data_IF_256420135542
#
_entry.id   IF_256420135542
#
_cell.length_a   1.000
_cell.length_b   1.000
_cell.length_c   1.000
_cell.angle_alpha   90.00
_cell.angle_beta   90.00
_cell.angle_gamma   90.00
#
_symmetry.space_group_name_H-M   'P 1'
#
loop_
_entity.id
_entity.type
_entity.pdbx_description
1 polymer ?
#
# COMPACT_ATOMS: atom_id res chain seq x y z
N UNK A 1 -23.05 -4.00 1.56
CA UNK A 1 -23.51 -4.59 0.12
C UNK A 1 -23.20 -3.76 -1.05
N UNK A 2 -23.19 -1.95 -0.97
CA UNK A 2 -22.23 -1.63 -2.22
C UNK A 2 -21.09 -1.33 -1.69
N UNK A 3 -20.58 -1.22 -0.75
CA UNK A 3 -19.11 -0.99 -0.68
C UNK A 3 -18.08 -2.38 -0.99
N UNK A 4 -18.90 -3.75 -0.64
CA UNK A 4 -18.27 -4.78 -1.14
C UNK A 4 -18.39 -5.45 -2.62
N UNK A 5 -19.91 -5.30 -3.49
CA UNK A 5 -19.98 -4.90 -4.77
C UNK A 5 -18.92 -4.28 -5.69
N UNK A 6 -17.99 -3.03 -5.13
CA UNK A 6 -17.10 -2.02 -5.72
C UNK A 6 -16.07 -2.71 -5.47
N UNK A 7 -16.07 -3.12 -4.27
CA UNK A 7 -14.69 -3.88 -3.80
C UNK A 7 -14.32 -5.04 -4.43
N UNK A 8 -15.45 -5.90 -4.89
CA UNK A 8 -14.87 -7.37 -5.62
C UNK A 8 -15.14 -7.18 -7.51
N UNK A 9 -16.17 -5.80 -7.61
CA UNK A 9 -15.73 -5.24 -8.81
C UNK A 9 -14.54 -5.23 -8.87
N UNK A 10 -14.29 -4.10 -8.61
CA UNK A 10 -12.02 -3.28 -8.52
C UNK A 10 -11.66 -4.84 -8.44
N UNK A 11 -11.93 -5.83 -7.27
CA UNK A 11 -10.57 -6.68 -7.32
C UNK A 11 -10.38 -7.32 -8.97
N UNK A 12 -11.54 -7.74 -9.34
CA UNK A 12 -12.15 -8.47 -10.47
C UNK A 12 -11.33 -8.15 -11.89
N UNK A 13 -11.15 -6.00 -11.77
CA UNK A 13 -10.58 -5.67 -12.77
C UNK A 13 -9.01 -5.55 -12.87
N UNK A 14 -8.31 -5.76 -11.50
CA UNK A 14 -7.38 -5.67 -11.07
C UNK A 14 -6.55 -7.24 -11.44
N UNK A 15 -7.62 -8.51 -11.27
CA UNK A 15 -7.07 -9.27 -11.87
C UNK A 15 -6.83 -9.74 -13.29
N UNK A 16 -8.19 -9.04 -14.25
CA UNK A 16 -7.72 -9.34 -15.35
C UNK A 16 -6.75 -8.29 -15.87
N UNK A 17 -6.54 -7.28 -15.32
CA UNK A 17 -4.93 -6.27 -15.85
C UNK A 17 -4.05 -7.43 -15.68
N UNK A 18 -3.66 -7.62 -14.22
CA UNK A 18 -2.83 -8.49 -14.20
C UNK A 18 -2.63 -9.30 -15.15
N UNK A 19 -3.48 -10.58 -15.88
CA UNK A 19 -3.20 -11.14 -17.06
C UNK A 19 -3.07 -10.56 -17.66
N UNK A 20 -3.69 -9.68 -18.53
CA UNK A 20 -3.13 -8.98 -19.70
C UNK A 20 -1.88 -8.39 -19.78
N UNK A 21 -1.89 -7.99 -18.74
CA UNK A 21 0.29 -7.67 -18.56
C UNK A 21 1.23 -8.71 -18.63
N UNK A 22 0.84 -9.99 -17.86
CA UNK A 22 1.93 -11.50 -18.61
C UNK A 22 1.35 -11.82 -19.95
N UNK A 23 0.40 -11.60 -20.38
CA UNK A 23 0.40 -12.44 -21.81
C UNK A 23 1.26 -11.24 -23.00
N UNK A 24 0.98 -10.19 -22.47
CA UNK A 24 1.98 -9.23 -23.54
C UNK A 24 2.65 -8.62 -22.65
N UNK A 25 4.43 -9.20 -22.78
CA UNK A 25 4.95 -7.97 -21.49
C UNK A 25 6.20 -7.20 -22.15
N UNK A 26 6.11 -7.57 -23.52
CA UNK A 26 6.68 -6.19 -23.83
C UNK A 26 6.34 -5.27 -24.28
N UNK A 27 4.81 -4.97 -24.54
CA UNK A 27 3.66 -4.33 -24.55
C UNK A 27 3.45 -3.08 -23.12
N UNK A 28 3.12 -4.38 -22.06
CA UNK A 28 2.83 -3.37 -20.88
C UNK A 28 3.78 -2.83 -19.96
N UNK A 29 5.10 -3.64 -20.29
CA UNK A 29 6.61 -3.21 -19.63
C UNK A 29 7.00 -1.09 -19.43
N UNK A 30 6.68 -0.99 -20.79
CA UNK A 30 7.04 0.19 -21.11
C UNK A 30 6.13 1.17 -20.37
N UNK A 31 5.13 1.24 -20.33
CA UNK A 31 4.05 1.77 -19.30
C UNK A 31 3.58 1.43 -18.11
N UNK A 32 4.39 0.47 -17.87
CA UNK A 32 4.12 -0.49 -16.14
C UNK A 32 5.55 0.58 -15.33
N UNK A 33 6.51 0.74 -16.22
CA UNK A 33 7.83 1.17 -15.62
C UNK A 33 7.55 3.03 -15.81
N UNK A 34 7.08 3.65 -16.72
CA UNK A 34 6.88 4.51 -16.77
C UNK A 34 5.80 5.50 -15.14
N UNK A 35 4.73 4.62 -15.33
CA UNK A 35 3.97 4.60 -14.57
C UNK A 35 4.39 4.52 -12.91
N UNK A 36 5.32 3.39 -12.87
CA UNK A 36 6.12 2.97 -11.02
C UNK A 36 7.36 4.31 -11.40
N UNK A 37 7.83 4.44 -12.23
CA UNK A 37 8.76 6.04 -12.18
C UNK A 37 7.69 7.54 -11.93
N UNK A 38 6.65 7.94 -12.10
CA UNK A 38 5.84 8.83 -11.82
C UNK A 38 5.30 8.87 -10.55
N UNK A 39 4.98 7.54 -9.86
CA UNK A 39 4.90 7.21 -8.27
C UNK A 39 5.78 7.82 -7.44
N UNK A 40 6.99 7.21 -8.14
CA UNK A 40 7.97 7.67 -6.85
C UNK A 40 8.73 9.09 -7.41
N UNK A 41 8.34 9.58 -8.29
CA UNK A 41 8.39 11.06 -8.50
C UNK A 41 7.60 11.93 -7.81
N UNK A 42 6.23 11.56 -7.72
CA UNK A 42 5.42 11.94 -6.13
C UNK A 42 5.64 11.53 -5.45
N UNK A 43 6.19 10.73 -4.68
CA UNK A 43 6.64 9.89 -3.61
C UNK A 43 7.95 11.02 -3.10
N UNK A 44 8.99 11.29 -4.13
CA UNK A 44 10.33 12.27 -3.89
C UNK A 44 9.74 13.44 -3.35
N UNK A 45 8.81 13.80 -4.34
CA UNK A 45 8.36 15.50 -3.67
C UNK A 45 7.62 15.78 -2.77
N UNK A 46 6.89 14.43 -2.36
CA UNK A 46 5.94 14.38 -0.86
C UNK A 46 7.31 14.48 0.35
N UNK A 47 8.34 13.49 0.03
CA UNK A 47 9.51 13.71 0.69
C UNK A 47 10.39 15.12 1.43
N UNK A 48 10.49 15.47 -0.21
CA UNK A 48 11.52 17.01 0.14
C UNK A 48 10.37 17.95 0.58
N UNK A 49 9.12 17.69 0.36
CA UNK A 49 8.13 19.13 0.87
C UNK A 49 7.79 18.63 1.50
N UNK A 50 8.17 18.30 3.02
CA UNK A 50 6.85 18.03 3.94
C UNK A 50 6.55 18.97 4.91
N UNK A 51 6.52 20.08 4.76
CA UNK A 51 5.64 21.37 4.63
C UNK A 51 4.25 21.11 4.23
N UNK A 52 4.25 20.67 3.24
CA UNK A 52 3.02 20.26 2.39
C UNK A 52 2.20 19.57 2.07
N UNK A 53 1.28 19.52 2.76
CA UNK A 53 0.19 18.77 3.29
C UNK A 53 -0.69 18.43 2.42
N UNK A 54 -0.84 19.09 1.49
CA UNK A 54 -1.80 18.69 0.10
C UNK A 54 -0.43 17.82 -0.45
N UNK A 55 0.50 17.44 -0.69
CA UNK A 55 1.19 16.50 -1.51
C UNK A 55 1.31 15.54 -0.77
N UNK A 56 1.43 15.35 0.77
CA UNK A 56 1.33 13.98 1.55
C UNK A 56 -0.05 13.24 1.09
N UNK A 57 -1.37 14.46 0.95
CA UNK A 57 -2.63 13.78 0.88
C UNK A 57 -2.77 12.76 -0.35
N UNK A 58 -2.16 13.15 -1.23
CA UNK A 58 -1.82 13.10 -2.78
C UNK A 58 -1.60 11.00 -2.83
N UNK A 59 -0.51 11.15 -2.12
CA UNK A 59 0.14 9.98 -1.46
C UNK A 59 -0.84 9.13 -1.27
N UNK A 60 -1.37 9.65 0.46
CA UNK A 60 -1.81 8.97 1.32
C UNK A 60 -3.34 8.97 0.91
N UNK A 61 -3.71 8.40 -0.41
CA UNK A 61 -5.23 8.15 -1.09
C UNK A 61 -5.44 7.31 -1.49
N UNK A 62 -6.61 7.12 -0.93
CA UNK A 62 -7.00 5.44 -1.49
C UNK A 62 -7.08 4.85 -3.27
N UNK A 63 -6.89 5.80 -3.89
CA UNK A 63 -6.54 5.67 -5.50
C UNK A 63 -5.18 5.48 -5.75
N UNK A 64 -4.41 5.99 -4.86
CA UNK A 64 -2.50 5.54 -4.48
C UNK A 64 -2.30 4.34 -4.16
N UNK A 65 -3.50 3.48 -2.91
CA UNK A 65 -3.31 2.60 -2.73
C UNK A 65 -3.83 1.52 -3.70
N UNK A 66 -4.37 1.77 -3.80
CA UNK A 66 -5.52 0.75 -5.24
C UNK A 66 -4.15 0.37 -6.26
N UNK A 67 -3.68 1.92 -6.58
CA UNK A 67 -2.74 1.58 -7.32
C UNK A 67 -1.67 0.72 -7.51
N UNK A 68 -1.13 0.92 -5.81
CA UNK A 68 0.13 0.37 -5.24
C UNK A 68 -0.19 -1.53 -5.59
N UNK A 69 -1.77 -1.69 -4.62
CA UNK A 69 -2.32 -3.24 -5.40
C UNK A 69 -2.34 -3.73 -6.53
N UNK A 70 -2.42 -2.59 -7.36
CA UNK A 70 -2.61 -3.03 -8.86
C UNK A 70 -1.19 -3.77 -9.40
N UNK A 71 -0.09 -2.77 -9.03
CA UNK A 71 1.27 -3.06 -9.59
C UNK A 71 2.32 -4.45 -8.76
N UNK A 72 1.62 -4.52 -7.58
CA UNK A 72 2.15 -5.44 -6.52
C UNK A 72 1.65 -7.38 -7.15
N UNK A 73 0.27 -6.97 -7.59
CA UNK A 73 0.00 -7.82 -8.20
C UNK A 73 0.36 -7.96 -9.37
N UNK A 74 0.10 -7.49 -10.48
CA UNK A 74 0.90 -8.13 -11.71
C UNK A 74 2.64 -8.03 -11.57
N UNK A 75 3.72 -7.45 -10.43
CA UNK A 75 4.79 -8.08 -10.66
C UNK A 75 4.52 -9.45 -10.08
N UNK A 76 3.68 -9.39 -8.83
CA UNK A 76 3.73 -11.09 -8.13
C UNK A 76 3.15 -11.95 -9.66
N UNK A 77 2.34 -11.74 -10.10
CA UNK A 77 2.24 -12.86 -11.24
C UNK A 77 3.35 -13.21 -12.09
N UNK A 78 4.00 -11.88 -12.62
CA UNK A 78 5.25 -12.37 -13.23
C UNK A 78 6.11 -13.01 -13.23
N UNK A 79 6.39 -13.00 -11.50
CA UNK A 79 7.40 -13.88 -11.06
C UNK A 79 7.08 -15.46 -11.02
N UNK A 80 5.46 -15.32 -11.44
CA UNK A 80 4.77 -16.90 -11.71
C UNK A 80 4.79 -17.29 -13.16
N UNK A 81 5.37 -16.88 -14.22
CA UNK A 81 5.17 -16.86 -15.52
C UNK A 81 6.58 -16.74 -16.19
N UNK A 82 6.56 -17.73 -17.02
CA UNK A 82 8.09 -17.62 -18.01
C UNK A 82 7.99 -15.73 -18.73
N UNK A 83 9.11 -15.95 -19.08
CA UNK A 83 9.18 -14.94 -20.23
C UNK A 83 8.97 -13.08 -19.99
N UNK A 84 8.64 -12.77 -18.39
CA UNK A 84 8.46 -11.78 -17.76
C UNK A 84 9.07 -11.00 -17.16
N UNK A 85 10.99 -11.53 -17.54
CA UNK A 85 11.71 -10.52 -16.71
C UNK A 85 11.68 -9.39 -16.82
N UNK A 86 11.88 -8.90 -17.21
CA UNK A 86 11.52 -7.37 -17.62
C UNK A 86 10.70 -6.40 -16.33
N UNK A 87 9.44 -7.07 -16.74
CA UNK A 87 8.51 -7.02 -15.47
C UNK A 87 9.03 -7.28 -13.66
N UNK A 88 9.38 -8.26 -13.48
CA UNK A 88 10.51 -9.06 -12.78
C UNK A 88 11.41 -7.58 -11.99
N UNK A 89 11.94 -6.92 -12.79
CA UNK A 89 12.89 -5.84 -12.76
C UNK A 89 12.32 -5.23 -11.66
N UNK A 90 11.21 -4.93 -11.70
CA UNK A 90 9.90 -3.63 -11.41
C UNK A 90 9.47 -4.33 -9.78
N UNK A 91 9.86 -5.16 -9.28
CA UNK A 91 9.84 -5.47 -8.60
C UNK A 91 10.73 -5.12 -6.96
N UNK A 92 12.04 -4.32 -7.77
CA UNK A 92 12.92 -3.95 -6.37
C UNK A 92 12.18 -2.18 -6.53
N UNK A 93 12.40 -1.42 -7.28
CA UNK A 93 11.88 -0.12 -7.66
C UNK A 93 10.23 -0.02 -6.85
N UNK A 94 9.31 -1.03 -7.03
CA UNK A 94 8.42 -1.13 -5.96
C UNK A 94 8.12 -1.34 -4.89
N UNK A 95 8.97 -2.30 -4.69
CA UNK A 95 9.12 -2.29 -2.91
C UNK A 95 9.81 -0.98 -2.20
N UNK A 96 10.61 -0.34 -2.80
CA UNK A 96 11.49 0.59 -2.41
C UNK A 96 10.53 1.62 -2.23
N UNK A 97 9.03 2.12 -3.37
CA UNK A 97 8.07 2.66 -3.44
C UNK A 97 7.32 2.60 -2.21
N UNK A 98 7.09 1.33 -2.33
CA UNK A 98 5.81 0.68 -0.49
C UNK A 98 6.59 1.42 0.33
N UNK A 99 8.10 0.94 0.86
CA UNK A 99 8.66 1.44 1.87
C UNK A 99 9.17 3.14 1.72
N UNK A 100 8.85 3.44 0.87
CA UNK A 100 9.02 5.05 1.50
C UNK A 100 7.64 5.27 1.56
N UNK A 101 6.78 5.06 1.12
CA UNK A 101 5.47 5.27 1.36
C UNK A 101 4.90 4.97 2.79
N UNK A 102 5.47 3.92 3.38
CA UNK A 102 5.53 3.41 5.13
C UNK A 102 6.01 4.07 5.84
N UNK A 103 7.01 5.12 5.44
CA UNK A 103 7.97 6.07 6.22
C UNK A 103 7.51 7.26 5.86
N UNK A 104 7.09 7.84 5.14
CA UNK A 104 6.61 9.40 4.90
C UNK A 104 5.93 9.77 6.07
N UNK A 105 4.85 9.67 7.01
CA UNK A 105 4.59 10.45 7.78
C UNK A 105 4.33 9.55 8.75
N UNK A 106 4.35 10.20 10.28
CA UNK A 106 4.34 9.18 10.95
C UNK A 106 3.04 9.96 12.02
N UNK A 107 2.00 9.22 11.52
CA UNK A 107 0.44 9.72 12.70
C UNK A 107 -0.22 8.30 12.46
N UNK A 108 -1.13 8.37 13.50
CA UNK A 108 -2.28 7.50 13.60
C UNK A 108 -3.31 7.91 12.96
N UNK A 109 -3.42 8.90 11.91
CA UNK A 109 -4.84 9.16 10.74
C UNK A 109 -4.75 8.34 9.75
N UNK A 110 -2.93 8.37 9.47
CA UNK A 110 -2.67 7.22 8.37
C UNK A 110 -2.11 5.81 8.80
N UNK A 111 -2.44 5.09 10.00
CA UNK A 111 -2.03 4.17 10.02
C UNK A 111 -2.49 2.97 9.24
N UNK A 112 -4.08 2.64 9.33
CA UNK A 112 -4.93 1.80 8.30
C UNK A 112 -3.70 1.66 6.49
N UNK A 113 -3.32 2.81 6.26
CA UNK A 113 -2.46 3.35 4.70
C UNK A 113 -1.07 2.25 5.28
N UNK A 114 -0.39 2.58 6.19
CA UNK A 114 0.62 1.63 6.62
C UNK A 114 0.58 0.69 6.60
N UNK A 115 -0.54 0.00 7.67
CA UNK A 115 -0.89 -1.48 7.56
C UNK A 115 -1.04 -2.26 5.92
N UNK A 116 -1.68 -0.90 5.50
CA UNK A 116 -1.61 -2.12 3.94
C UNK A 116 -0.71 -2.01 3.55
N UNK A 117 0.76 -1.03 3.62
CA UNK A 117 1.79 -1.17 2.93
C UNK A 117 2.86 -2.52 3.67
N UNK A 118 2.84 -2.70 4.51
CA UNK A 118 3.25 -3.99 5.42
C UNK A 118 2.68 -5.29 4.55
N UNK A 119 1.41 -5.24 4.45
CA UNK A 119 0.84 -6.25 3.41
C UNK A 119 0.99 -6.52 2.08
N UNK A 120 1.14 -5.57 1.87
CA UNK A 120 1.95 -5.30 0.40
C UNK A 120 3.44 -5.61 -0.05
N UNK A 121 4.39 -5.50 1.38
CA UNK A 121 5.69 -5.90 0.94
C UNK A 121 5.93 -7.05 1.51
N UNK A 122 4.73 -7.77 2.45
CA UNK A 122 4.64 -9.13 2.80
C UNK A 122 4.17 -10.15 1.30
N UNK A 123 3.55 -9.61 0.73
CA UNK A 123 3.32 -10.16 -0.71
C UNK A 123 3.94 -10.41 -1.64
N UNK A 124 4.86 -9.18 -1.73
CA UNK A 124 5.87 -9.03 -2.80
C UNK A 124 7.13 -9.54 -2.02
N UNK A 125 7.19 -10.24 -1.01
CA UNK A 125 8.49 -10.69 -0.15
C UNK A 125 7.85 -12.09 -0.88
N UNK A 126 6.46 -12.82 -0.47
CA UNK A 126 6.38 -14.08 -0.87
C UNK A 126 6.29 -14.59 -2.15
N UNK A 127 6.11 -13.76 -2.98
CA UNK A 127 5.61 -14.30 -4.56
C UNK A 127 7.18 -14.14 -5.56
N UNK A 128 7.79 -12.49 -5.14
CA UNK A 128 9.13 -12.07 -5.91
C UNK A 128 10.14 -13.15 -5.87
N UNK A 129 10.21 -13.84 -4.26
CA UNK A 129 11.81 -14.42 -4.06
C UNK A 129 12.49 -13.39 -3.41
N UNK A 130 12.54 -12.04 -2.97
CA UNK A 130 13.38 -11.53 -2.71
C UNK A 130 13.14 -10.96 -0.95
N UNK A 131 14.11 -11.37 -0.27
CA UNK A 131 14.44 -10.41 1.05
C UNK A 131 14.02 -9.18 1.23
N UNK A 132 12.71 -9.51 1.98
CA UNK A 132 12.41 -8.06 2.63
C UNK A 132 12.00 -7.97 4.20
N UNK A 133 12.35 -6.93 4.85
CA UNK A 133 12.56 -7.26 6.48
C UNK A 133 10.73 -6.93 6.78
N UNK A 134 10.40 -7.63 6.62
CA UNK A 134 8.65 -7.14 6.45
C UNK A 134 8.07 -7.15 7.95
N UNK A 135 9.00 -7.94 9.13
CA UNK A 135 8.58 -8.45 10.48
C UNK A 135 9.50 -7.23 11.04
N UNK A 136 10.44 -6.77 10.48
CA UNK A 136 10.89 -5.45 11.40
C UNK A 136 10.50 -4.05 11.10
N UNK A 137 10.20 -4.09 9.88
CA UNK A 137 9.18 -2.94 9.66
C UNK A 137 7.94 -2.79 10.46
N UNK A 138 6.80 -4.35 10.72
CA UNK A 138 6.18 -4.13 11.33
C UNK A 138 5.83 -3.81 12.95
N UNK A 139 7.08 -4.09 13.36
CA UNK A 139 7.19 -3.86 14.83
C UNK A 139 8.02 -2.11 14.89
N UNK A 140 9.00 -2.04 13.48
CA UNK A 140 9.02 -0.50 13.53
C UNK A 140 7.53 0.88 13.94
N UNK A 141 6.37 -0.07 13.13
CA UNK A 141 4.92 0.75 13.37
C UNK A 141 4.43 0.55 14.49
N UNK A 142 4.79 -0.68 14.80
CA UNK A 142 3.74 -0.65 16.08
C UNK A 142 4.60 -0.03 17.39
N UNK A 143 6.25 0.02 17.01
CA UNK A 143 6.54 0.77 18.44
C UNK A 143 6.00 2.38 18.38
N UNK A 144 6.15 2.68 16.69
CA UNK A 144 6.03 4.08 16.64
C UNK A 144 4.36 4.50 17.06
N UNK A 145 3.48 3.81 16.66
CA UNK A 145 2.02 3.78 17.24
C UNK A 145 1.73 3.65 19.03
N UNK A 146 3.04 2.99 19.80
CA UNK A 146 3.03 3.17 21.19
C UNK A 146 3.52 4.26 21.26
N UNK A 147 4.64 4.78 20.77
CA UNK A 147 4.84 5.91 21.50
C UNK A 147 4.27 7.34 21.06
N UNK A 148 3.63 7.48 19.82
CA UNK A 148 2.19 8.38 19.44
C UNK A 148 1.87 8.47 20.53
N UNK A 149 0.85 7.27 21.39
CA UNK A 149 -0.14 7.23 22.10
C UNK A 149 0.72 7.17 23.27
N UNK A 150 1.42 7.12 23.74
CA UNK A 150 2.25 7.40 24.87
C UNK A 150 2.42 8.92 25.38
N UNK A 151 2.97 9.68 24.24
CA UNK A 151 2.53 11.21 24.57
C UNK A 151 1.22 11.83 24.92
N UNK A 152 1.20 12.03 26.20
CA UNK A 152 0.20 12.87 26.58
C UNK A 152 -0.36 14.08 25.67
N UNK A 153 -1.14 13.59 25.34
CA UNK A 153 -2.19 14.75 24.39
C UNK A 153 -2.47 16.16 24.98
N UNK A 154 -1.22 17.42 24.20
CA UNK A 154 -1.38 18.51 24.12
C UNK A 154 -2.85 19.19 24.40
N UNK A 155 -3.73 19.52 25.46
CA UNK A 155 -5.23 19.62 24.94
C UNK A 155 -5.21 21.04 24.05
N UNK A 156 -5.82 19.95 22.85
CA UNK A 156 -6.55 20.74 21.46
C UNK A 156 -7.83 20.02 21.81
N UNK A 157 -8.94 20.81 21.68
CA UNK A 157 -10.13 20.79 22.03
C UNK A 157 -10.70 20.45 20.71
N UNK A 158 -11.39 19.01 20.33
CA UNK A 158 -11.62 19.30 19.10
C UNK A 158 -10.58 17.86 18.08
N UNK A 159 -9.77 16.99 18.62
CA UNK A 159 -9.54 15.76 18.23
C UNK A 159 -10.34 14.19 18.66
N UNK A 160 -10.95 13.72 17.79
CA UNK A 160 -11.37 12.55 18.32
C UNK A 160 -10.11 11.56 17.81
N UNK A 161 -9.87 11.17 19.49
CA UNK A 161 -9.01 10.39 18.95
C UNK A 161 -9.49 8.80 18.41
N UNK A 162 -8.45 8.36 17.55
CA UNK A 162 -9.37 7.47 16.49
C UNK A 162 -8.79 5.73 17.31
N UNK A 163 -9.98 5.61 18.28
CA UNK A 163 -10.02 4.76 19.27
C UNK A 163 -10.01 3.70 18.28
N UNK A 164 -8.94 2.48 18.69
CA UNK A 164 -8.33 1.22 17.75
C UNK A 164 -9.79 0.14 17.76
N UNK A 165 -10.92 0.31 18.58
CA UNK A 165 -11.93 -0.46 18.62
C UNK A 165 -12.89 0.09 18.18
N UNK A 166 -12.66 1.43 17.63
CA UNK A 166 -13.85 1.67 16.57
C UNK A 166 -13.79 1.99 15.08
N UNK A 167 -12.48 0.74 15.07
CA UNK A 167 -12.31 0.90 13.32
C UNK A 167 -12.82 -0.51 12.98
N UNK A 168 -13.14 -1.60 13.88
CA UNK A 168 -13.77 -2.50 13.33
C UNK A 168 -15.00 -2.76 13.59
N UNK A 169 -15.93 -2.31 12.53
CA UNK A 169 -17.26 -2.81 12.20
C UNK A 169 -17.34 -4.08 11.52
N UNK A 170 -16.67 -4.99 12.17
CA UNK A 170 -17.35 -6.14 11.83
C UNK A 170 -18.53 -6.23 12.28
N UNK A 171 -19.35 -6.46 10.71
CA UNK A 171 -20.47 -7.04 11.06
C UNK A 171 -20.52 -8.42 12.11
N UNK A 172 -20.68 -8.28 13.46
CA UNK A 172 -21.03 -9.47 14.03
C UNK A 172 -22.73 -9.73 13.45
N UNK A 173 -22.25 -10.45 12.99
CA UNK A 173 -23.93 -11.60 12.57
C UNK A 173 -23.58 -12.63 12.20
N UNK A 174 -22.85 -13.59 13.36
CA UNK A 174 -23.00 -15.18 13.43
C UNK A 174 -24.01 -15.42 14.32
N UNK A 175 -25.12 -15.48 13.21
CA UNK A 175 -25.98 -16.15 14.22
C UNK A 175 -25.85 -17.55 15.15
N UNK A 176 -26.27 -17.21 16.80
CA UNK A 176 -26.89 -18.08 17.32
C UNK A 176 -28.12 -17.72 17.73
N UNK A 177 -29.00 -18.60 17.09
CA UNK A 177 -30.20 -19.16 17.58
C UNK A 177 -30.71 -20.10 16.57
#
# INVERSE_FOLDING_TARGET
>A
MVAENIGMSRWSICITFAELTVLHPNLAYPYAFVYIRQIAIHLRNAIISKKRKDMVRTIYNWQMMQCLYLWTRVVSKAHGVHDCEAICELSYPLTQLVHGVLKLYHSLRYLPLRLHCISLLIQLQANCGVYIPSLTLAVELLSDVVLILAKKPKTIKNAKVVDMESSLKASFTIFTK
#
